data_IF_119816694328
#
_entry.id   IF_119816694328
#
_cell.length_a   1.000
_cell.length_b   1.000
_cell.length_c   1.000
_cell.angle_alpha   90.00
_cell.angle_beta   90.00
_cell.angle_gamma   90.00
#
_symmetry.space_group_name_H-M   'P 1'
#
loop_
_entity.id
_entity.type
_entity.pdbx_description
1 polymer ?
#
# COMPACT_ATOMS: atom_id res chain seq x y z
N UNK A 1 12.40 -16.10 16.33
CA UNK A 1 13.49 -16.48 15.32
C UNK A 1 13.14 -15.21 13.83
N UNK A 2 14.13 -14.37 13.63
CA UNK A 2 13.72 -13.72 12.65
C UNK A 2 14.59 -14.44 11.49
N UNK A 3 13.66 -15.21 10.53
CA UNK A 3 14.58 -16.28 9.41
C UNK A 3 14.98 -15.01 7.80
N UNK A 4 16.13 -15.05 7.98
CA UNK A 4 16.74 -13.88 7.27
C UNK A 4 16.54 -15.13 5.57
N UNK A 5 15.66 -14.09 5.02
CA UNK A 5 15.19 -14.18 3.81
C UNK A 5 16.80 -14.32 2.95
N UNK A 6 16.68 -14.96 2.04
CA UNK A 6 17.84 -14.01 0.80
C UNK A 6 17.36 -13.48 0.08
N UNK A 7 18.02 -12.93 -1.26
CA UNK A 7 17.55 -11.65 -2.46
C UNK A 7 16.79 -12.84 -3.32
N UNK A 8 17.17 -13.86 -3.80
CA UNK A 8 16.27 -14.45 -4.76
C UNK A 8 15.36 -14.99 -3.67
N UNK A 9 14.91 -15.60 -2.14
CA UNK A 9 13.41 -15.59 -1.94
C UNK A 9 12.98 -14.12 -1.79
N UNK A 10 13.39 -12.97 -1.52
CA UNK A 10 12.95 -11.94 -1.56
C UNK A 10 12.12 -11.51 -2.53
N UNK A 11 12.74 -11.99 -4.02
CA UNK A 11 12.79 -11.66 -5.22
C UNK A 11 11.85 -12.37 -5.42
N UNK A 12 11.36 -13.30 -5.45
CA UNK A 12 10.18 -14.36 -5.55
C UNK A 12 8.84 -13.77 -4.68
N UNK A 13 9.08 -13.61 -3.61
CA UNK A 13 7.62 -12.81 -3.16
C UNK A 13 7.58 -12.07 -3.52
N UNK A 14 8.36 -10.85 -4.02
CA UNK A 14 7.79 -9.73 -4.82
C UNK A 14 7.39 -10.00 -5.83
N UNK A 15 7.45 -11.66 -6.57
CA UNK A 15 6.84 -11.55 -7.89
C UNK A 15 5.87 -12.22 -7.80
N UNK A 16 5.18 -12.68 -6.54
CA UNK A 16 4.23 -13.75 -6.36
C UNK A 16 3.00 -12.65 -5.11
N UNK A 17 3.50 -10.90 -5.04
CA UNK A 17 3.26 -10.55 -4.45
C UNK A 17 2.33 -10.62 -3.32
N UNK A 18 3.24 -11.36 -2.23
CA UNK A 18 2.55 -11.98 -1.39
C UNK A 18 2.91 -11.34 0.02
N UNK A 19 1.92 -10.54 0.57
CA UNK A 19 1.43 -10.01 1.29
C UNK A 19 1.69 -10.26 2.90
N UNK A 20 1.64 -11.22 3.44
CA UNK A 20 2.37 -12.40 4.61
C UNK A 20 3.80 -11.57 4.74
N UNK A 21 4.28 -10.82 3.84
CA UNK A 21 5.56 -10.32 4.11
C UNK A 21 5.71 -9.17 4.24
N UNK A 22 4.22 -8.12 4.07
CA UNK A 22 4.84 -6.54 4.18
C UNK A 22 5.62 -6.37 5.50
N UNK A 23 5.85 -5.22 6.06
CA UNK A 23 6.78 -5.21 7.23
C UNK A 23 8.21 -5.61 7.43
N UNK A 24 8.63 -6.95 7.06
CA UNK A 24 9.45 -7.68 6.85
C UNK A 24 10.43 -7.12 6.09
N UNK A 25 10.09 -6.73 4.58
CA UNK A 25 11.20 -5.92 4.23
C UNK A 25 10.65 -4.72 3.01
N UNK A 26 11.29 -4.65 2.56
CA UNK A 26 10.81 -3.38 1.70
C UNK A 26 11.88 -3.34 0.30
N UNK A 27 11.14 -2.91 -1.30
CA UNK A 27 11.40 -2.99 -2.19
C UNK A 27 11.98 -1.96 -2.84
N UNK A 28 13.04 -1.44 -2.99
CA UNK A 28 13.59 -0.35 -4.14
C UNK A 28 14.18 -0.55 -5.10
N UNK A 29 13.73 0.33 -6.57
CA UNK A 29 14.35 -0.02 -7.65
C UNK A 29 14.90 1.18 -8.00
N UNK A 30 16.46 0.72 -8.31
CA UNK A 30 17.62 1.53 -8.56
C UNK A 30 17.04 2.54 -9.72
N UNK A 31 16.60 2.34 -11.12
CA UNK A 31 16.33 2.80 -12.28
C UNK A 31 15.30 3.88 -11.95
N UNK A 32 13.98 3.60 -10.84
CA UNK A 32 12.99 4.52 -10.94
C UNK A 32 13.36 5.48 -9.65
N UNK A 33 14.40 4.99 -8.81
CA UNK A 33 14.28 5.73 -7.60
C UNK A 33 12.97 5.68 -6.57
N UNK A 34 12.16 4.65 -6.39
CA UNK A 34 11.13 4.25 -5.88
C UNK A 34 11.06 2.95 -5.38
N UNK A 35 10.87 2.99 -3.73
CA UNK A 35 10.37 1.89 -3.05
C UNK A 35 8.96 1.63 -2.90
N UNK A 36 8.94 0.59 -2.54
CA UNK A 36 7.52 -0.38 -2.41
C UNK A 36 6.87 -1.55 -1.51
N UNK A 37 6.19 -2.08 -1.42
CA UNK A 37 5.74 -2.48 -0.43
C UNK A 37 5.98 -4.43 -1.39
N UNK A 38 5.88 -5.44 -0.45
CA UNK A 38 5.83 -6.64 -1.14
C UNK A 38 4.74 -7.27 -2.13
N UNK A 39 3.72 -6.71 -1.51
CA UNK A 39 2.56 -6.99 -2.16
C UNK A 39 1.83 -5.81 -3.15
N UNK A 40 2.87 -4.96 -3.73
CA UNK A 40 2.67 -4.44 -4.63
C UNK A 40 2.32 -4.64 -5.80
N UNK A 41 1.12 -4.11 -6.79
CA UNK A 41 0.95 -4.29 -8.03
C UNK A 41 1.63 -4.07 -9.23
N UNK A 42 2.37 -2.95 -8.90
CA UNK A 42 3.27 -2.28 -9.56
C UNK A 42 4.00 -3.46 -11.02
N UNK A 43 4.60 -3.19 -11.69
CA UNK A 43 5.15 -3.95 -12.80
C UNK A 43 6.71 -3.94 -12.19
N UNK A 44 7.15 -4.96 -11.76
CA UNK A 44 8.61 -5.17 -10.96
C UNK A 44 9.63 -5.60 -12.04
N UNK A 45 10.44 -4.77 -11.99
CA UNK A 45 11.48 -4.81 -13.19
C UNK A 45 12.63 -5.73 -12.78
N UNK A 46 13.60 -5.95 -13.57
CA UNK A 46 14.68 -7.05 -13.54
C UNK A 46 15.59 -7.12 -12.47
N UNK A 47 15.71 -8.21 -11.81
CA UNK A 47 16.24 -8.50 -10.56
C UNK A 47 17.46 -7.60 -10.31
N UNK A 48 18.22 -7.47 -11.27
CA UNK A 48 19.77 -6.68 -11.29
C UNK A 48 19.25 -4.85 -10.97
N UNK A 49 18.57 -4.53 -11.20
CA UNK A 49 17.98 -3.19 -10.34
C UNK A 49 16.93 -2.89 -9.24
N UNK A 50 16.63 -4.47 -8.43
CA UNK A 50 16.01 -4.14 -7.52
C UNK A 50 17.06 -4.44 -6.21
N UNK A 51 16.99 -3.26 -5.32
CA UNK A 51 17.31 -3.70 -3.55
C UNK A 51 16.31 -4.49 -2.71
N UNK A 52 16.74 -4.72 -1.93
CA UNK A 52 15.66 -4.45 -0.73
C UNK A 52 16.70 -4.02 0.72
N UNK A 53 15.35 -3.54 1.56
CA UNK A 53 15.71 -2.42 2.77
C UNK A 53 14.62 -3.29 3.50
N UNK A 54 15.12 -2.89 5.00
CA UNK A 54 14.67 -3.73 6.24
C UNK A 54 13.45 -2.93 6.69
N UNK A 55 13.86 -1.16 6.75
CA UNK A 55 12.69 -0.66 6.59
C UNK A 55 12.63 0.74 5.96
N UNK A 56 11.58 1.46 6.01
CA UNK A 56 11.45 2.55 5.27
C UNK A 56 12.51 3.67 5.57
N UNK A 57 12.95 3.80 6.61
CA UNK A 57 13.98 5.14 7.03
C UNK A 57 15.17 4.69 6.11
N UNK A 58 15.59 3.37 5.70
CA UNK A 58 16.62 2.90 5.19
C UNK A 58 16.57 3.43 3.52
N UNK A 59 15.89 3.11 2.70
CA UNK A 59 15.40 3.87 1.48
C UNK A 59 15.46 5.18 1.60
N UNK A 60 14.25 5.35 2.86
CA UNK A 60 14.74 7.61 2.38
C UNK A 60 15.83 8.30 2.64
N UNK A 61 16.89 7.29 3.16
CA UNK A 61 18.14 7.65 3.74
C UNK A 61 18.67 7.92 2.76
N UNK A 62 18.65 6.36 1.52
CA UNK A 62 19.43 6.48 0.48
C UNK A 62 18.83 7.12 -0.83
N UNK A 63 17.90 8.06 -0.68
CA UNK A 63 17.43 8.89 -1.66
C UNK A 63 15.86 8.01 -2.60
N UNK A 64 15.29 7.20 -1.80
CA UNK A 64 14.58 6.25 -2.32
C UNK A 64 13.03 7.12 -2.28
N UNK A 65 12.34 7.44 -3.31
CA UNK A 65 10.61 8.10 -2.87
C UNK A 65 9.64 6.88 -2.85
N UNK A 66 8.60 7.33 -2.30
CA UNK A 66 7.74 6.15 -1.94
C UNK A 66 7.26 5.91 -2.91
N UNK A 67 6.30 5.03 -3.46
CA UNK A 67 5.11 4.43 -4.46
C UNK A 67 3.90 4.88 -4.48
N UNK A 68 3.88 5.45 -5.69
CA UNK A 68 2.02 6.39 -5.44
C UNK A 68 1.31 5.21 -5.42
N UNK A 69 1.74 4.01 -5.66
CA UNK A 69 0.53 2.66 -6.09
C UNK A 69 0.77 2.22 -5.20
N UNK A 70 1.25 1.40 -3.99
CA UNK A 70 1.26 0.97 -2.95
C UNK A 70 0.80 2.13 -1.58
N UNK A 71 1.16 3.22 -1.64
CA UNK A 71 1.37 3.84 -0.52
C UNK A 71 2.08 3.56 0.45
N UNK A 72 3.27 3.32 0.52
CA UNK A 72 3.87 2.48 1.38
C UNK A 72 4.21 2.92 3.06
N UNK A 73 3.68 4.12 3.21
CA UNK A 73 3.42 4.96 4.05
C UNK A 73 2.13 5.27 4.73
N UNK A 74 1.52 5.43 4.31
CA UNK A 74 -0.34 4.80 4.51
C UNK A 74 -0.40 3.54 4.86
N UNK A 75 -1.35 3.43 6.08
CA UNK A 75 -1.64 1.88 6.44
C UNK A 75 -2.72 1.22 5.39
N UNK A 76 -2.52 0.38 5.31
CA UNK A 76 -3.45 -0.05 4.13
C UNK A 76 -4.65 -0.46 4.40
N UNK A 77 -4.89 -0.23 6.44
CA UNK A 77 -6.23 -1.14 6.70
C UNK A 77 -7.35 0.22 7.46
N UNK A 78 -6.65 1.50 7.68
CA UNK A 78 -7.50 2.10 8.03
C UNK A 78 -8.73 2.94 6.79
N UNK A 79 -9.60 1.70 6.51
CA UNK A 79 -10.83 2.33 5.73
C UNK A 79 -11.47 4.02 6.63
N UNK A 80 -10.93 5.11 6.18
CA UNK A 80 -11.22 6.28 6.76
C UNK A 80 -12.73 6.17 7.70
N UNK A 81 -13.09 6.74 8.31
CA UNK A 81 -14.34 6.42 9.51
C UNK A 81 -15.11 7.25 8.77
N UNK A 82 -15.31 8.22 8.26
CA UNK A 82 -16.79 8.01 7.00
C UNK A 82 -17.19 7.25 6.24
N UNK A 83 -16.20 6.43 5.27
CA UNK A 83 -16.45 5.43 4.94
C UNK A 83 -17.42 4.00 6.05
N UNK A 84 -16.69 3.68 6.97
CA UNK A 84 -17.65 2.93 7.86
C UNK A 84 -18.63 3.41 8.52
N UNK A 85 -18.99 4.55 8.90
CA UNK A 85 -20.14 4.92 9.33
C UNK A 85 -21.29 5.27 8.05
N UNK A 86 -20.99 5.23 6.98
CA UNK A 86 -22.03 5.10 5.87
C UNK A 86 -22.11 3.60 5.59
N UNK A 87 -21.63 2.96 5.31
CA UNK A 87 -21.50 0.89 5.75
C UNK A 87 -22.45 0.86 6.06
N UNK A 88 -22.48 1.26 8.04
CA UNK A 88 -23.12 1.10 9.35
C UNK A 88 -24.72 1.66 8.96
N UNK A 89 -24.91 2.90 8.13
CA UNK A 89 -26.06 3.50 7.86
C UNK A 89 -26.78 2.85 6.58
N UNK A 90 -26.27 1.89 5.46
CA UNK A 90 -26.60 1.65 4.20
C UNK A 90 -26.75 0.23 5.15
N UNK A 91 -26.09 -0.16 5.93
CA UNK A 91 -26.50 -1.62 5.85
C UNK A 91 -27.44 -1.84 7.42
N UNK A 92 -28.04 -0.95 8.31
CA UNK A 92 -29.23 -0.72 9.09
C UNK A 92 -30.23 -0.03 8.30
N UNK A 93 -30.17 0.75 7.47
CA UNK A 93 -31.57 0.46 6.50
C UNK A 93 -31.39 0.34 5.20
N UNK A 94 -32.01 -0.76 4.45
CA UNK A 94 -31.59 -1.23 2.87
C UNK A 94 -32.75 -0.21 2.00
N UNK A 95 -33.58 0.99 2.49
CA UNK A 95 -33.95 1.85 2.23
C UNK A 95 -33.64 3.25 1.32
N UNK A 96 -32.44 3.38 2.69
CA UNK A 96 -31.78 4.80 2.20
C UNK A 96 -30.94 5.17 1.57
N UNK A 97 -31.27 6.38 1.00
CA UNK A 97 -30.79 6.63 -0.91
C UNK A 97 -29.71 7.90 -0.47
N UNK A 98 -28.56 7.71 0.18
CA UNK A 98 -27.73 8.98 0.14
C UNK A 98 -27.27 9.37 -1.25
N UNK A 99 -27.20 10.70 -1.57
CA UNK A 99 -27.32 11.20 -2.84
C UNK A 99 -25.60 11.49 -2.57
N UNK A 100 -25.21 12.08 -3.64
CA UNK A 100 -23.43 13.00 -3.93
C UNK A 100 -24.16 14.11 -3.37
N UNK A 101 -25.49 14.91 -2.91
CA UNK A 101 -25.92 15.70 -2.01
C UNK A 101 -25.57 15.98 -0.39
N UNK A 102 -26.00 14.90 -0.12
CA UNK A 102 -26.02 14.58 1.09
C UNK A 102 -24.31 14.47 1.41
N UNK A 103 -23.52 13.64 0.98
CA UNK A 103 -22.41 13.69 1.11
C UNK A 103 -21.57 14.50 0.77
N UNK A 104 -21.73 15.74 0.16
CA UNK A 104 -20.79 17.14 0.28
C UNK A 104 -21.51 17.89 1.28
N UNK A 105 -23.04 17.57 1.63
CA UNK A 105 -22.97 18.47 3.58
C UNK A 105 -22.41 17.98 4.67
N UNK A 106 -21.85 16.67 4.18
CA UNK A 106 -21.03 15.68 4.99
C UNK A 106 -19.39 16.03 5.30
N UNK A 107 -18.78 17.05 4.86
CA UNK A 107 -17.69 17.07 4.00
C UNK A 107 -16.25 16.33 3.30
N UNK A 108 -17.73 15.25 2.35
CA UNK A 108 -17.14 13.90 2.20
C UNK A 108 -17.06 14.48 0.38
N UNK A 109 -15.98 14.69 -0.40
CA UNK A 109 -16.16 14.98 -1.56
C UNK A 109 -16.24 13.27 -2.49
N UNK A 110 -17.40 12.86 -3.21
CA UNK A 110 -17.48 11.56 -3.79
C UNK A 110 -16.97 11.64 -4.65
N UNK A 111 -15.65 12.02 -5.25
CA UNK A 111 -15.06 12.00 -6.54
C UNK A 111 -13.54 12.20 -6.18
N UNK A 112 -12.81 11.21 -6.46
CA UNK A 112 -11.26 11.61 -6.37
C UNK A 112 -10.39 11.20 -7.56
#
# INVERSE_FOLDING_TARGET
>A
MRNQLSIREKYQIILNKDTSYEGIFITAVKTTGIFCRPGCTARMPNAKNVVFYDGINEAILNGYRPCKICKPMEKADETPEYIKNIIHELSNDPFLKIKDYDLRMRDIEPNT
#
